data_IF_472073663510
#
_entry.id   IF_472073663510
#
_cell.length_a   1.000
_cell.length_b   1.000
_cell.length_c   1.000
_cell.angle_alpha   90.00
_cell.angle_beta   90.00
_cell.angle_gamma   90.00
#
_symmetry.space_group_name_H-M   'P 1'
#
loop_
_entity.id
_entity.type
_entity.pdbx_description
1 polymer ?
#
# COMPACT_ATOMS: atom_id res chain seq x y z
N UNK A 1 3.52 10.67 -12.33
CA UNK A 1 4.23 9.46 -12.21
C UNK A 1 4.13 8.16 -13.06
N UNK A 2 5.25 7.88 -13.51
CA UNK A 2 5.08 6.29 -14.54
C UNK A 2 4.65 5.18 -13.27
N UNK A 3 3.35 4.80 -14.15
CA UNK A 3 2.68 4.00 -12.65
C UNK A 3 4.22 2.52 -13.44
N UNK A 4 4.62 1.97 -12.32
CA UNK A 4 5.40 0.78 -12.41
C UNK A 4 4.55 -0.52 -13.22
N UNK A 5 4.89 -0.64 -14.51
CA UNK A 5 4.27 -1.92 -14.94
C UNK A 5 4.39 -3.10 -13.98
N UNK A 6 2.90 -3.78 -13.84
CA UNK A 6 3.00 -5.31 -13.03
C UNK A 6 3.46 -6.29 -13.81
N UNK A 7 4.27 -6.11 -14.76
CA UNK A 7 5.35 -7.61 -15.13
C UNK A 7 6.57 -6.52 -14.57
N UNK A 8 7.25 -5.84 -14.24
CA UNK A 8 7.97 -5.42 -13.71
C UNK A 8 8.15 -5.36 -12.02
N UNK A 9 7.37 -5.39 -11.11
CA UNK A 9 6.79 -5.53 -9.80
C UNK A 9 7.22 -6.95 -9.57
N UNK A 10 6.58 -8.17 -10.38
CA UNK A 10 6.27 -9.19 -10.48
C UNK A 10 7.90 -9.67 -10.70
N UNK A 11 8.49 -9.09 -11.58
CA UNK A 11 10.11 -9.66 -12.02
C UNK A 11 10.97 -9.60 -11.15
N UNK A 12 10.75 -8.32 -10.25
CA UNK A 12 11.50 -7.80 -9.19
C UNK A 12 11.23 -8.70 -8.03
N UNK A 13 10.60 -9.40 -7.88
CA UNK A 13 10.06 -10.07 -6.30
C UNK A 13 10.08 -11.54 -6.62
N UNK A 14 10.55 -11.72 -7.91
CA UNK A 14 10.64 -13.58 -8.17
C UNK A 14 12.34 -13.32 -8.24
N UNK A 15 12.74 -12.78 -8.58
CA UNK A 15 14.61 -12.33 -8.69
C UNK A 15 15.20 -12.03 -7.14
N UNK A 16 13.92 -11.34 -5.77
CA UNK A 16 14.30 -11.28 -4.82
C UNK A 16 14.42 -12.67 -4.54
N UNK A 17 13.21 -13.49 -4.45
CA UNK A 17 12.95 -15.23 -3.53
C UNK A 17 14.02 -15.62 -4.60
N UNK A 18 14.24 -15.23 -5.86
CA UNK A 18 15.47 -16.73 -6.19
C UNK A 18 16.89 -16.58 -5.55
N UNK A 19 17.20 -14.79 -5.55
CA UNK A 19 18.37 -14.79 -4.47
C UNK A 19 18.34 -15.39 -3.59
N UNK A 20 17.57 -15.45 -2.52
CA UNK A 20 17.22 -16.07 -1.07
C UNK A 20 17.48 -17.39 -1.19
N UNK A 21 16.86 -18.16 -2.19
CA UNK A 21 16.90 -19.28 -2.50
C UNK A 21 18.67 -19.63 -3.14
N UNK A 22 19.28 -18.66 -3.44
CA UNK A 22 20.14 -18.97 -3.86
C UNK A 22 21.22 -19.08 -2.42
N UNK A 23 20.95 -17.84 -1.94
CA UNK A 23 21.69 -18.04 -0.74
C UNK A 23 21.95 -19.43 0.77
N UNK A 24 20.15 -19.55 0.37
CA UNK A 24 19.92 -20.65 1.18
C UNK A 24 20.72 -22.18 0.90
N UNK A 25 20.71 -22.08 -0.50
CA UNK A 25 21.37 -23.54 -0.97
C UNK A 25 23.38 -23.16 -1.34
N UNK A 26 23.62 -21.49 -0.96
CA UNK A 26 25.06 -21.78 -0.56
C UNK A 26 25.34 -21.95 0.95
N UNK A 27 24.31 -21.86 1.77
CA UNK A 27 24.64 -21.99 3.15
C UNK A 27 24.10 -23.30 3.39
N UNK A 28 23.90 -24.13 2.45
CA UNK A 28 23.44 -25.65 2.85
C UNK A 28 22.05 -26.09 3.59
N UNK A 29 21.32 -24.54 3.45
CA UNK A 29 20.07 -24.70 4.01
C UNK A 29 18.70 -25.30 3.04
N UNK A 30 17.37 -25.64 3.23
CA UNK A 30 16.57 -26.24 2.35
C UNK A 30 16.14 -24.52 1.84
N UNK A 31 15.86 -24.94 0.25
CA UNK A 31 15.10 -24.17 -0.58
C UNK A 31 13.90 -23.58 -0.25
N UNK A 32 13.35 -22.68 -0.53
CA UNK A 32 11.95 -22.30 0.09
C UNK A 32 10.98 -23.26 -0.76
N UNK A 33 10.03 -23.93 -0.31
CA UNK A 33 8.99 -24.86 -0.86
C UNK A 33 7.48 -23.90 -1.89
N UNK A 34 7.98 -23.10 -2.33
CA UNK A 34 7.37 -22.10 -3.64
C UNK A 34 6.99 -22.60 -5.14
N UNK A 35 5.84 -23.00 -4.57
CA UNK A 35 5.15 -23.50 -6.72
C UNK A 35 5.05 -22.02 -7.16
N UNK A 36 4.90 -22.50 -9.03
CA UNK A 36 5.11 -21.44 -9.92
C UNK A 36 3.58 -20.75 -9.81
N UNK A 37 2.60 -21.84 -9.07
CA UNK A 37 0.99 -21.15 -9.14
C UNK A 37 1.27 -20.31 -7.75
N UNK A 38 2.50 -20.34 -7.14
CA UNK A 38 1.65 -19.90 -5.20
C UNK A 38 2.51 -18.24 -5.66
N UNK A 39 3.63 -18.18 -7.19
CA UNK A 39 4.37 -16.91 -7.09
C UNK A 39 3.09 -15.80 -7.49
N UNK A 40 2.20 -16.37 -8.82
CA UNK A 40 1.09 -15.16 -9.14
C UNK A 40 -0.13 -14.93 -8.27
N UNK A 41 -0.11 -15.85 -7.03
CA UNK A 41 -1.36 -15.53 -6.51
C UNK A 41 -0.56 -14.80 -5.07
N UNK A 42 0.96 -14.79 -4.86
CA UNK A 42 1.07 -13.64 -3.95
C UNK A 42 1.20 -12.30 -4.15
N UNK A 43 1.87 -12.51 -6.13
CA UNK A 43 1.57 -11.23 -6.72
C UNK A 43 0.56 -10.43 -6.60
N UNK A 44 -0.63 -10.96 -7.19
CA UNK A 44 -1.85 -10.74 -7.06
C UNK A 44 -2.35 -10.26 -5.32
N UNK A 45 -2.02 -11.32 -4.58
CA UNK A 45 -2.44 -11.15 -2.87
C UNK A 45 -1.49 -9.81 -2.74
N UNK A 46 -0.46 -9.38 -2.78
CA UNK A 46 0.70 -8.10 -2.19
C UNK A 46 -0.30 -7.42 -3.33
N UNK A 47 -0.85 -6.89 -4.52
CA UNK A 47 -1.17 -6.13 -5.13
C UNK A 47 -2.66 -5.53 -4.46
N UNK A 48 -3.37 -6.51 -4.70
CA UNK A 48 -4.82 -6.18 -3.62
C UNK A 48 -4.61 -6.07 -2.46
N UNK A 49 -3.84 -6.24 -1.17
CA UNK A 49 -3.59 -6.09 0.15
C UNK A 49 -3.01 -4.40 0.08
N UNK A 50 -2.08 -4.18 -0.73
CA UNK A 50 -1.32 -2.94 -1.12
C UNK A 50 -2.10 -1.58 -1.55
N UNK A 51 -3.49 -2.43 -2.64
CA UNK A 51 -4.25 -0.94 -3.02
C UNK A 51 -5.24 -0.80 -2.12
N UNK A 52 -5.51 -1.89 -1.75
CA UNK A 52 -6.66 -1.87 -0.41
C UNK A 52 -6.21 -0.72 0.79
N UNK A 53 -4.90 -1.35 1.13
CA UNK A 53 -4.17 -0.26 2.80
C UNK A 53 -4.36 0.92 1.78
N UNK A 54 -3.83 1.25 0.99
CA UNK A 54 -3.43 2.75 0.29
C UNK A 54 -4.81 3.37 0.27
N UNK A 55 -5.65 2.48 -0.14
CA UNK A 55 -7.33 3.39 -0.17
C UNK A 55 -7.84 3.63 0.90
N UNK A 56 -7.53 2.44 2.28
CA UNK A 56 -8.21 2.90 3.13
C UNK A 56 -7.48 3.80 3.81
N UNK A 57 -5.82 4.27 3.86
CA UNK A 57 -5.16 5.29 4.72
C UNK A 57 -5.93 7.02 3.67
N UNK A 58 -5.32 6.46 2.39
CA UNK A 58 -5.50 7.91 1.53
C UNK A 58 -7.31 8.54 1.85
N UNK A 59 -8.13 7.42 2.52
CA UNK A 59 -9.63 7.74 2.52
C UNK A 59 -9.58 8.47 3.71
N UNK A 60 -8.98 7.95 4.76
CA UNK A 60 -9.30 8.18 6.40
C UNK A 60 -8.46 9.55 6.21
N UNK A 61 -7.79 9.78 6.07
CA UNK A 61 -6.73 11.28 6.03
C UNK A 61 -7.31 12.30 5.13
N UNK A 62 -8.12 11.87 4.13
CA UNK A 62 -8.92 12.79 3.03
C UNK A 62 -10.47 13.36 4.32
N UNK A 63 -11.11 12.32 4.82
CA UNK A 63 -12.13 12.50 5.52
C UNK A 63 -11.66 12.93 6.49
N UNK A 64 -10.62 12.76 7.48
CA UNK A 64 -10.31 13.15 8.59
C UNK A 64 -10.28 15.34 8.41
N UNK A 65 -8.72 15.35 6.98
CA UNK A 65 -8.96 16.86 7.17
C UNK A 65 -10.33 17.80 6.42
N UNK A 66 -11.28 16.68 5.68
CA UNK A 66 -12.82 17.43 5.65
C UNK A 66 -13.98 17.50 6.40
N UNK A 67 -14.19 17.05 7.65
CA UNK A 67 -15.21 16.85 8.63
C UNK A 67 -14.26 18.01 9.87
N UNK A 68 -13.61 18.65 9.95
CA UNK A 68 -13.67 19.57 10.99
C UNK A 68 -13.40 18.71 12.65
N UNK A 69 -13.23 17.44 12.72
CA UNK A 69 -12.65 16.43 13.63
C UNK A 69 -11.98 16.59 14.38
N UNK A 70 -11.22 18.01 14.57
CA UNK A 70 -10.02 17.90 15.21
C UNK A 70 -10.80 19.49 15.82
N UNK A 71 -10.07 19.85 17.37
CA UNK A 71 -10.73 21.31 18.24
C UNK A 71 -10.20 22.34 17.09
N UNK A 72 -9.34 21.93 16.51
CA UNK A 72 -8.81 23.60 15.51
C UNK A 72 -9.56 23.62 14.23
N UNK A 73 -10.29 22.16 13.61
CA UNK A 73 -11.65 22.16 12.91
C UNK A 73 -12.68 22.79 13.30
N UNK A 74 -13.00 22.29 14.45
CA UNK A 74 -14.07 23.21 14.87
C UNK A 74 -14.53 24.65 14.91
N UNK A 75 -12.91 24.54 15.71
CA UNK A 75 -12.83 26.33 15.75
C UNK A 75 -12.99 27.05 14.42
N UNK A 76 -12.17 26.57 13.30
CA UNK A 76 -12.06 26.77 11.78
C UNK A 76 -13.67 26.83 11.23
N UNK A 77 -14.78 25.80 11.48
CA UNK A 77 -15.96 26.26 11.21
C UNK A 77 -16.57 26.89 11.84
N UNK A 78 -16.31 27.44 13.02
CA UNK A 78 -17.12 28.37 13.50
C UNK A 78 -16.32 29.67 13.21
N UNK A 79 -15.58 29.79 12.44
CA UNK A 79 -15.17 31.07 11.57
C UNK A 79 -15.87 31.36 10.88
N UNK A 80 -15.67 29.94 10.02
CA UNK A 80 -16.47 30.39 8.21
C UNK A 80 -17.70 30.37 8.86
N UNK A 81 -18.60 29.78 10.07
CA UNK A 81 -19.88 30.34 9.72
C UNK A 81 -20.20 32.01 9.90
N UNK A 82 -19.58 32.68 10.58
CA UNK A 82 -19.42 34.03 11.41
C UNK A 82 -19.55 34.50 10.01
N UNK A 83 -18.38 34.27 8.99
CA UNK A 83 -18.10 34.83 8.13
C UNK A 83 -19.20 34.42 6.39
N UNK A 84 -20.14 33.52 7.02
CA UNK A 84 -20.88 33.09 5.69
C UNK A 84 -20.63 32.11 4.64
N UNK A 85 -19.31 32.17 5.15
CA UNK A 85 -18.05 31.54 4.20
C UNK A 85 -18.52 29.75 4.30
N UNK A 86 -19.24 29.01 5.28
CA UNK A 86 -19.60 27.62 4.88
C UNK A 86 -20.84 27.24 3.64
N UNK A 87 -20.25 26.23 3.05
CA UNK A 87 -20.87 25.46 1.87
C UNK A 87 -21.88 24.78 2.24
#
# INVERSE_FOLDING_TARGET
MKNVDKGTVVRTVLLFIALVNQTLMMCGKPVLPISEDQINTLADALYVAGSAAFTIVTSLIAWYKNNYVTDKGKLQKEILQEKGLTK
#
